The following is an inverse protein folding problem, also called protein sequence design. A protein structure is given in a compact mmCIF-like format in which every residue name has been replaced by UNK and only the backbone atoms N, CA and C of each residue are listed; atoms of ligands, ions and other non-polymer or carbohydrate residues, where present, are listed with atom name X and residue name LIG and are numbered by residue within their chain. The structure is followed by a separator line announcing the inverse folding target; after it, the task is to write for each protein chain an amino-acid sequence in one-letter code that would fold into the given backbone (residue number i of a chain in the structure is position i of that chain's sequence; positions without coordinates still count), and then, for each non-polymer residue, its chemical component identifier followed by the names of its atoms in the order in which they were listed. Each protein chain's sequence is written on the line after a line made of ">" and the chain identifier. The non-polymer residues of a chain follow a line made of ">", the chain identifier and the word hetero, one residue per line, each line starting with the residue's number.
data_IF_689645006812
#
_entry.id   IF_689645006812
#
_cell.length_a   1.000
_cell.length_b   1.000
_cell.length_c   1.000
_cell.angle_alpha   90.00
_cell.angle_beta   90.00
_cell.angle_gamma   90.00
#
_symmetry.space_group_name_H-M   'P 1'
#
loop_
_entity.id
_entity.type
_entity.pdbx_description
1 polymer ?
#
# COMPACT_ATOMS: atom_id res chain seq x y z
N UNK A 1 34.09 -29.26 -12.11
CA UNK A 1 35.59 -28.21 -13.25
C UNK A 1 34.01 -27.37 -13.54
N UNK A 2 33.69 -26.03 -13.84
CA UNK A 2 32.72 -25.43 -15.03
C UNK A 2 32.93 -25.63 -15.54
N UNK A 3 31.85 -26.03 -16.94
CA UNK A 3 31.62 -26.29 -18.09
C UNK A 3 31.69 -24.74 -19.43
N UNK A 4 32.66 -24.64 -20.21
CA UNK A 4 32.93 -23.87 -21.20
C UNK A 4 30.96 -24.44 -22.51
N UNK A 5 30.86 -23.43 -23.15
CA UNK A 5 29.83 -23.91 -24.55
C UNK A 5 30.38 -24.73 -25.19
N UNK A 6 31.46 -24.72 -25.20
CA UNK A 6 32.13 -25.59 -26.33
C UNK A 6 32.21 -27.44 -25.46
N UNK A 7 32.17 -27.27 -24.50
CA UNK A 7 32.17 -28.52 -23.63
C UNK A 7 30.48 -28.62 -23.15
N UNK A 8 29.52 -27.79 -22.74
CA UNK A 8 28.24 -28.58 -23.07
C UNK A 8 27.85 -28.60 -23.97
N UNK A 9 28.16 -28.27 -25.85
CA UNK A 9 27.76 -28.81 -26.66
C UNK A 9 28.09 -29.82 -26.99
N UNK A 10 29.57 -30.80 -26.86
CA UNK A 10 30.11 -31.81 -26.52
C UNK A 10 29.27 -33.07 -25.83
N UNK A 11 28.86 -32.49 -24.92
CA UNK A 11 28.81 -33.05 -23.72
C UNK A 11 26.68 -33.34 -24.17
N UNK A 12 26.14 -32.63 -24.98
CA UNK A 12 24.88 -32.76 -25.34
C UNK A 12 23.79 -33.09 -24.43
N UNK A 13 24.15 -32.09 -23.25
CA UNK A 13 23.34 -32.04 -22.04
C UNK A 13 21.44 -31.49 -21.94
N UNK A 14 21.35 -31.15 -23.23
CA UNK A 14 20.27 -30.33 -23.85
C UNK A 14 20.38 -30.55 -25.20
N UNK A 15 18.54 -31.36 -25.16
CA UNK A 15 17.85 -31.27 -26.28
C UNK A 15 16.85 -30.42 -26.34
N UNK A 16 16.86 -30.07 -27.70
CA UNK A 16 15.64 -28.63 -28.44
C UNK A 16 16.65 -27.63 -28.31
N UNK A 17 18.42 -27.50 -28.50
CA UNK A 17 18.76 -26.46 -28.03
C UNK A 17 18.27 -25.47 -29.31
N UNK A 18 18.93 -24.48 -28.76
CA UNK A 18 19.02 -22.95 -29.57
C UNK A 18 20.52 -22.29 -29.36
N UNK A 19 20.96 -22.59 -30.79
CA UNK A 19 22.43 -21.37 -30.91
C UNK A 19 22.66 -20.54 -30.02
N UNK A 20 21.48 -19.93 -30.12
CA UNK A 20 21.69 -18.21 -29.45
C UNK A 20 21.45 -17.93 -28.03
N UNK A 21 20.92 -19.10 -27.11
CA UNK A 21 20.67 -19.38 -26.05
C UNK A 21 21.97 -19.89 -25.01
N UNK A 22 23.46 -19.91 -26.14
CA UNK A 22 24.56 -20.45 -25.49
C UNK A 22 25.08 -19.09 -25.17
N UNK A 23 26.17 -18.83 -23.42
CA UNK A 23 26.44 -18.32 -23.04
C UNK A 23 28.16 -18.83 -23.02
N UNK A 24 29.37 -18.35 -22.39
CA UNK A 24 30.48 -18.50 -22.38
C UNK A 24 30.62 -19.75 -21.92
N UNK A 25 30.43 -20.03 -20.65
CA UNK A 25 30.18 -21.15 -19.80
C UNK A 25 28.27 -21.19 -18.97
N UNK A 26 27.61 -21.21 -19.58
CA UNK A 26 26.02 -21.29 -19.45
C UNK A 26 25.33 -21.36 -20.50
N UNK A 27 24.24 -21.96 -20.49
CA UNK A 27 23.24 -21.88 -21.11
C UNK A 27 21.73 -21.31 -21.16
N UNK A 28 20.91 -20.55 -21.55
CA UNK A 28 19.85 -20.22 -21.38
C UNK A 28 18.51 -20.49 -21.67
N UNK A 29 17.42 -21.37 -20.62
CA UNK A 29 16.38 -21.41 -21.25
C UNK A 29 14.98 -20.78 -21.45
N UNK A 30 14.42 -21.54 -22.11
CA UNK A 30 13.41 -20.69 -22.87
C UNK A 30 12.39 -21.32 -22.40
N UNK A 31 11.08 -20.44 -22.10
CA UNK A 31 9.61 -20.79 -21.31
C UNK A 31 8.78 -21.81 -22.76
N UNK A 32 8.13 -22.77 -22.01
CA UNK A 32 7.37 -23.54 -23.21
C UNK A 32 6.16 -23.51 -23.05
N UNK A 33 5.62 -23.54 -21.37
CA UNK A 33 4.71 -23.40 -20.94
C UNK A 33 4.35 -22.62 -19.33
N UNK A 34 3.53 -21.25 -19.10
CA UNK A 34 3.28 -20.79 -18.29
C UNK A 34 1.95 -21.62 -17.39
N UNK A 35 2.26 -21.15 -16.36
CA UNK A 35 0.59 -21.69 -15.69
C UNK A 35 0.39 -20.95 -14.45
N UNK A 36 -1.16 -20.67 -14.71
CA UNK A 36 -0.81 -19.48 -13.60
C UNK A 36 -1.97 -20.19 -12.41
N UNK A 37 -2.56 -19.70 -10.92
CA UNK A 37 -2.35 -19.98 -9.79
C UNK A 37 -4.03 -20.56 -9.97
N UNK A 38 -4.87 -20.57 -11.21
CA UNK A 38 -6.27 -21.54 -11.70
C UNK A 38 -5.50 -22.47 -12.06
N UNK A 39 -4.68 -22.76 -12.43
CA UNK A 39 -4.03 -23.74 -13.10
C UNK A 39 -4.18 -23.59 -14.87
N UNK A 40 -4.93 -22.29 -15.00
CA UNK A 40 -4.70 -22.14 -16.90
C UNK A 40 -2.77 -22.44 -17.54
N UNK A 41 -3.28 -23.15 -18.46
CA UNK A 41 -1.75 -23.03 -18.99
C UNK A 41 -1.87 -22.47 -20.34
N UNK A 42 -0.83 -21.58 -20.78
CA UNK A 42 -0.55 -20.74 -21.93
C UNK A 42 0.77 -21.01 -22.40
N UNK A 43 1.03 -21.15 -23.42
CA UNK A 43 2.05 -22.13 -24.07
C UNK A 43 2.17 -20.74 -25.53
N UNK A 44 3.39 -20.69 -26.01
CA UNK A 44 3.41 -19.68 -27.56
C UNK A 44 3.25 -18.33 -27.26
N UNK A 45 2.34 -17.61 -26.27
CA UNK A 45 1.67 -16.21 -26.70
C UNK A 45 2.45 -15.24 -25.67
N UNK A 46 3.14 -15.81 -24.23
CA UNK A 46 3.75 -15.30 -23.60
C UNK A 46 2.66 -15.04 -22.22
N UNK A 47 3.08 -14.13 -21.02
CA UNK A 47 2.21 -14.04 -20.23
C UNK A 47 2.24 -13.03 -19.52
N UNK A 48 1.88 -12.21 -19.13
CA UNK A 48 1.70 -10.62 -18.59
C UNK A 48 1.31 -11.34 -16.52
N UNK A 49 2.91 -11.43 -16.00
CA UNK A 49 3.06 -11.51 -14.91
C UNK A 49 2.46 -10.06 -13.61
N UNK A 50 1.51 -9.98 -13.26
CA UNK A 50 0.93 -8.69 -12.14
C UNK A 50 1.64 -8.76 -10.82
N UNK A 51 1.61 -7.82 -10.36
CA UNK A 51 2.59 -7.39 -9.45
C UNK A 51 2.34 -8.43 -7.81
N UNK A 52 3.24 -9.22 -7.76
CA UNK A 52 2.74 -10.21 -6.28
C UNK A 52 2.20 -11.71 -6.82
N UNK A 53 1.70 -11.58 -8.05
CA UNK A 53 1.55 -12.52 -8.71
C UNK A 53 2.56 -14.00 -8.76
N UNK A 54 1.99 -14.91 -8.82
CA UNK A 54 2.98 -16.54 -8.72
C UNK A 54 2.33 -17.14 -10.26
N UNK A 55 3.29 -17.48 -10.63
CA UNK A 55 2.89 -18.58 -12.06
C UNK A 55 4.08 -19.41 -11.84
N UNK A 56 3.90 -20.54 -12.83
CA UNK A 56 4.54 -21.36 -12.69
C UNK A 56 5.24 -21.76 -14.31
N UNK A 57 6.54 -21.67 -14.80
CA UNK A 57 7.24 -21.72 -15.38
C UNK A 57 7.73 -22.82 -15.96
N UNK A 58 7.66 -23.48 -16.83
CA UNK A 58 8.34 -24.88 -17.94
C UNK A 58 9.09 -24.58 -18.74
N UNK A 59 10.54 -25.13 -19.02
CA UNK A 59 11.15 -25.03 -20.00
C UNK A 59 11.11 -25.89 -21.37
N UNK A 60 11.54 -25.01 -22.59
CA UNK A 60 11.16 -25.75 -23.65
C UNK A 60 12.24 -26.70 -24.12
N UNK A 61 13.36 -26.64 -23.44
CA UNK A 61 14.68 -27.46 -23.27
C UNK A 61 14.36 -28.72 -22.56
N UNK A 62 14.53 -29.61 -23.00
CA UNK A 62 14.79 -30.79 -21.99
C UNK A 62 16.46 -30.65 -21.39
N UNK A 63 16.83 -31.05 -20.26
CA UNK A 63 18.32 -31.39 -20.17
C UNK A 63 18.31 -32.66 -18.78
N UNK A 64 19.31 -33.66 -19.73
CA UNK A 64 19.78 -34.66 -19.77
C UNK A 64 21.12 -34.51 -19.23
N UNK A 65 20.89 -35.10 -17.70
CA UNK A 65 22.57 -35.01 -17.04
C UNK A 65 22.83 -36.30 -17.09
N UNK A 66 23.98 -36.26 -17.17
CA UNK A 66 25.09 -37.74 -16.67
C UNK A 66 25.51 -38.12 -15.76
N UNK A 67 26.48 -38.67 -15.51
CA UNK A 67 26.40 -39.23 -14.09
C UNK A 67 27.89 -38.02 -13.53
N UNK A 68 28.46 -37.64 -14.61
CA UNK A 68 29.63 -37.12 -14.08
C UNK A 68 29.40 -35.64 -14.34
N UNK A 69 28.17 -35.08 -14.48
CA UNK A 69 27.75 -33.80 -14.52
C UNK A 69 26.11 -33.28 -13.77
N UNK A 70 27.10 -32.22 -12.85
CA UNK A 70 25.53 -31.20 -12.05
C UNK A 70 24.94 -30.39 -12.72
N UNK A 71 24.13 -29.69 -13.12
CA UNK A 71 23.55 -28.51 -13.44
C UNK A 71 23.28 -27.46 -12.06
N UNK A 72 23.46 -26.37 -12.08
CA UNK A 72 23.04 -24.95 -11.21
C UNK A 72 22.09 -24.24 -12.10
N UNK A 73 20.88 -24.13 -11.76
CA UNK A 73 19.66 -23.14 -12.36
C UNK A 73 19.92 -21.87 -11.54
N UNK A 74 19.77 -20.70 -12.20
CA UNK A 74 19.58 -19.46 -11.54
C UNK A 74 18.76 -18.57 -12.73
N UNK A 75 17.49 -17.73 -11.81
CA UNK A 75 16.93 -16.88 -12.70
C UNK A 75 18.01 -15.78 -13.60
N UNK A 76 18.02 -15.04 -14.70
CA UNK A 76 18.36 -14.14 -15.12
C UNK A 76 19.18 -13.04 -14.50
N UNK A 77 19.60 -12.20 -14.03
CA UNK A 77 19.84 -10.71 -13.11
C UNK A 77 18.88 -9.87 -13.87
N UNK A 78 18.72 -9.84 -15.16
CA UNK A 78 18.22 -9.08 -15.96
C UNK A 78 16.59 -9.13 -15.23
N UNK A 79 16.03 -10.40 -14.75
CA UNK A 79 15.12 -10.40 -14.56
C UNK A 79 14.86 -9.87 -12.94
N UNK A 80 16.12 -10.51 -12.35
CA UNK A 80 15.96 -10.13 -10.85
C UNK A 80 15.93 -8.44 -10.59
N UNK A 81 16.42 -7.75 -11.64
CA UNK A 81 16.72 -5.82 -11.68
C UNK A 81 15.15 -5.70 -12.18
N UNK A 82 14.11 -6.69 -12.77
CA UNK A 82 12.96 -6.01 -12.71
C UNK A 82 12.18 -6.79 -11.75
N UNK A 83 12.36 -7.43 -10.71
CA UNK A 83 11.74 -7.78 -9.65
C UNK A 83 11.34 -9.20 -9.62
N UNK A 84 11.59 -9.95 -10.70
CA UNK A 84 10.98 -10.93 -10.61
C UNK A 84 12.31 -12.50 -9.66
N UNK A 85 11.57 -13.08 -9.19
CA UNK A 85 12.34 -14.16 -8.25
C UNK A 85 11.56 -15.31 -8.71
N UNK A 86 12.82 -16.06 -8.79
CA UNK A 86 12.26 -17.44 -8.96
C UNK A 86 12.55 -18.93 -7.89
N UNK A 87 11.39 -19.54 -7.35
CA UNK A 87 11.35 -20.66 -6.28
C UNK A 87 11.77 -21.80 -6.43
N UNK A 88 12.18 -22.60 -6.09
CA UNK A 88 12.25 -24.26 -6.23
C UNK A 88 13.77 -24.08 -7.75
N UNK A 89 14.22 -23.04 -7.92
CA UNK A 89 15.48 -23.43 -8.18
C UNK A 89 16.90 -23.59 -7.58
N UNK A 90 17.88 -24.30 -8.23
CA UNK A 90 18.73 -24.31 -7.64
C UNK A 90 19.62 -25.60 -8.68
N UNK A 91 20.45 -26.42 -7.25
CA UNK A 91 21.31 -27.77 -8.05
C UNK A 91 20.26 -28.82 -8.94
N UNK A 92 20.66 -29.22 -9.55
CA UNK A 92 19.72 -30.40 -10.87
C UNK A 92 20.87 -31.66 -10.49
N UNK A 93 20.57 -32.74 -10.07
CA UNK A 93 21.36 -33.89 -10.04
C UNK A 93 21.56 -34.57 -10.87
N UNK A 94 22.38 -34.70 -10.89
CA UNK A 94 23.09 -36.14 -12.10
C UNK A 94 22.15 -36.93 -12.12
N UNK A 95 21.54 -37.54 -13.97
CA UNK A 95 20.82 -38.22 -14.10
C UNK A 95 19.61 -38.22 -13.88
N UNK A 96 19.12 -36.61 -13.59
CA UNK A 96 18.01 -35.91 -14.33
C UNK A 96 17.56 -35.88 -15.98
N UNK A 97 16.33 -36.14 -16.37
CA UNK A 97 16.18 -36.68 -17.72
C UNK A 97 14.83 -35.69 -17.62
N UNK A 98 14.76 -34.73 -18.51
CA UNK A 98 13.40 -33.65 -18.70
C UNK A 98 13.39 -31.83 -18.62
N UNK A 99 12.33 -31.58 -18.93
CA UNK A 99 12.07 -29.95 -18.90
C UNK A 99 12.77 -29.81 -17.32
N UNK A 100 12.74 -28.70 -17.15
CA UNK A 100 12.87 -27.74 -15.71
C UNK A 100 11.71 -26.82 -15.41
N UNK A 101 11.46 -26.42 -14.34
CA UNK A 101 10.22 -25.71 -13.83
C UNK A 101 10.74 -25.11 -12.75
N UNK A 102 10.14 -23.85 -12.63
CA UNK A 102 9.97 -22.77 -11.53
C UNK A 102 8.78 -21.95 -11.19
N UNK A 103 8.59 -21.65 -9.67
CA UNK A 103 7.52 -20.98 -9.95
C UNK A 103 8.69 -19.09 -9.79
N UNK A 104 7.66 -18.56 -10.82
CA UNK A 104 8.15 -17.16 -10.70
C UNK A 104 7.26 -16.24 -9.68
N UNK A 105 7.48 -15.00 -8.65
CA UNK A 105 7.11 -14.51 -7.98
C UNK A 105 7.14 -13.04 -9.14
N UNK A 106 6.36 -12.15 -9.50
CA UNK A 106 6.76 -10.33 -9.68
C UNK A 106 6.60 -9.80 -8.11
N UNK A 107 7.82 -9.43 -7.63
CA UNK A 107 7.61 -8.45 -6.70
C UNK A 107 7.96 -6.96 -7.01
N UNK A 108 7.78 -6.47 -8.37
CA UNK A 108 7.78 -5.33 -9.24
C UNK A 108 6.47 -4.37 -8.35
N UNK A 109 6.38 -3.45 -8.80
CA UNK A 109 4.65 -2.27 -8.92
C UNK A 109 4.24 -2.42 -10.70
N UNK A 110 4.87 -3.11 -11.00
CA UNK A 110 4.12 -3.41 -12.60
C UNK A 110 4.07 -4.47 -12.82
N UNK A 111 3.19 -4.58 -14.11
CA UNK A 111 3.31 -5.58 -14.97
C UNK A 111 4.56 -6.44 -15.38
N UNK A 112 5.20 -7.78 -15.11
CA UNK A 112 5.94 -8.09 -16.15
C UNK A 112 5.31 -8.77 -17.26
N UNK A 113 5.87 -8.52 -18.71
CA UNK A 113 5.22 -9.62 -19.85
C UNK A 113 6.56 -10.59 -20.09
N UNK A 114 6.28 -11.52 -19.45
CA UNK A 114 7.42 -12.77 -20.10
C UNK A 114 7.08 -13.24 -21.42
N UNK A 115 7.44 -12.87 -22.35
CA UNK A 115 7.97 -13.29 -23.75
C UNK A 115 8.11 -14.62 -24.16
N UNK A 116 7.74 -15.50 -24.93
CA UNK A 116 8.25 -16.79 -24.99
C UNK A 116 9.47 -16.96 -25.53
N UNK A 117 10.00 -16.03 -26.22
CA UNK A 117 11.42 -16.03 -26.68
C UNK A 117 12.07 -15.61 -26.07
N UNK A 118 11.81 -14.93 -24.84
CA UNK A 118 13.10 -14.84 -23.93
C UNK A 118 13.30 -15.90 -22.73
N UNK A 119 14.57 -15.95 -22.68
CA UNK A 119 15.06 -16.90 -21.81
C UNK A 119 14.54 -16.27 -20.08
N UNK A 120 14.18 -17.80 -19.34
CA UNK A 120 13.92 -16.86 -17.90
C UNK A 120 15.44 -17.49 -16.72
N UNK A 121 15.78 -18.99 -17.31
CA UNK A 121 16.88 -19.20 -16.32
C UNK A 121 18.10 -19.34 -17.43
N UNK A 122 19.06 -19.42 -16.52
CA UNK A 122 20.50 -19.42 -16.71
C UNK A 122 21.11 -21.10 -16.05
N UNK A 123 21.52 -21.83 -16.88
CA UNK A 123 22.30 -23.21 -16.17
C UNK A 123 23.80 -22.52 -16.52
N UNK A 124 24.06 -23.55 -15.38
CA UNK A 124 25.71 -23.57 -15.10
C UNK A 124 25.96 -24.89 -14.91
N UNK A 125 27.08 -25.58 -15.60
CA UNK A 125 27.11 -26.84 -15.56
C UNK A 125 28.51 -27.46 -15.28
N UNK A 126 28.70 -28.85 -14.06
CA UNK A 126 29.85 -28.77 -13.23
C UNK A 126 30.28 -30.40 -13.56
N UNK A 127 31.69 -30.20 -14.33
CA UNK A 127 31.86 -31.57 -14.64
C UNK A 127 32.13 -32.26 -12.90
N UNK A 128 32.12 -33.09 -12.08
CA UNK A 128 33.10 -33.93 -11.10
C UNK A 128 33.42 -35.27 -11.67
N UNK A 129 33.55 -35.74 -10.29
CA UNK A 129 34.03 -37.20 -10.50
C UNK A 129 32.49 -37.99 -10.39
N UNK A 130 32.81 -39.45 -10.88
CA UNK A 130 31.60 -40.39 -10.63
C UNK A 130 30.80 -40.52 -9.46
N UNK A 131 29.53 -40.62 -9.78
CA UNK A 131 29.07 -40.33 -7.60
C UNK A 131 28.42 -41.63 -7.76
N UNK A 132 28.82 -42.20 -6.55
CA UNK A 132 28.31 -43.36 -6.06
C UNK A 132 26.88 -43.51 -6.23
N UNK A 133 25.85 -42.54 -5.84
CA UNK A 133 24.64 -41.98 -5.44
C UNK A 133 24.24 -41.96 -6.72
N UNK A 134 24.13 -42.64 -7.54
CA UNK A 134 23.25 -42.17 -8.77
C UNK A 134 21.96 -42.58 -9.60
N UNK A 135 20.77 -41.79 -9.11
CA UNK A 135 19.07 -41.96 -9.04
C UNK A 135 18.81 -41.52 -10.32
N UNK A 136 18.63 -41.74 -12.03
CA UNK A 136 18.16 -41.44 -12.80
C UNK A 136 16.98 -41.39 -12.64
N UNK A 137 16.38 -39.84 -12.79
CA UNK A 137 14.66 -39.35 -12.96
C UNK A 137 14.54 -39.18 -14.54
N UNK A 138 13.90 -39.25 -14.90
CA UNK A 138 12.74 -39.32 -16.36
C UNK A 138 11.54 -38.47 -15.83
N UNK A 139 11.34 -37.60 -16.79
CA UNK A 139 9.90 -36.35 -16.49
C UNK A 139 9.70 -35.96 -17.53
N UNK A 140 8.58 -36.96 -18.00
CA UNK A 140 7.81 -36.51 -19.18
C UNK A 140 7.69 -35.13 -19.00
N UNK A 141 7.23 -34.26 -20.20
CA UNK A 141 6.58 -33.28 -20.60
C UNK A 141 5.21 -32.89 -19.86
N UNK A 142 4.84 -33.54 -20.32
CA UNK A 142 3.33 -33.41 -19.79
C UNK A 142 2.92 -33.95 -19.02
N UNK A 143 3.21 -35.05 -17.92
CA UNK A 143 3.39 -35.61 -17.08
C UNK A 143 4.02 -34.45 -16.17
N UNK A 144 5.17 -33.55 -16.43
CA UNK A 144 5.40 -32.70 -15.64
C UNK A 144 4.64 -31.75 -15.72
N UNK A 145 4.53 -31.06 -16.40
CA UNK A 145 3.27 -30.27 -16.58
C UNK A 145 2.34 -30.32 -15.71
N UNK A 146 1.87 -31.45 -16.02
CA UNK A 146 0.15 -31.57 -15.26
C UNK A 146 0.36 -31.55 -13.40
N UNK A 147 2.00 -32.25 -13.34
CA UNK A 147 2.39 -32.35 -11.98
C UNK A 147 2.57 -30.74 -11.50
N UNK A 148 3.49 -29.25 -11.77
CA UNK A 148 3.12 -28.92 -11.47
C UNK A 148 2.03 -27.89 -11.65
N UNK A 149 1.11 -28.12 -12.53
CA UNK A 149 -0.22 -27.52 -12.48
C UNK A 149 -1.04 -27.85 -11.16
N UNK A 150 -0.86 -29.06 -10.72
CA UNK A 150 -1.31 -29.56 -9.21
C UNK A 150 -0.57 -28.33 -8.10
N UNK A 151 0.44 -28.30 -8.38
CA UNK A 151 1.56 -27.47 -7.18
C UNK A 151 0.83 -25.78 -7.83
N UNK A 152 0.29 -25.62 -8.33
CA UNK A 152 0.17 -23.77 -8.56
C UNK A 152 -1.08 -24.05 -8.02
N UNK A 153 -2.41 -24.97 -8.25
CA UNK A 153 -3.81 -24.67 -7.34
C UNK A 153 -3.38 -25.21 -5.74
N UNK A 154 -2.79 -26.06 -5.47
CA UNK A 154 -2.75 -27.13 -3.98
C UNK A 154 -1.94 -26.27 -3.15
N UNK A 155 -0.71 -25.83 -3.53
CA UNK A 155 1.13 -25.35 -2.94
C UNK A 155 0.89 -24.13 -2.57
N UNK A 156 0.74 -23.42 -4.21
CA UNK A 156 0.85 -21.78 -4.17
C UNK A 156 -0.56 -21.02 -4.44
N UNK A 157 -0.49 -20.38 -3.56
CA UNK A 157 -1.43 -18.80 -3.39
C UNK A 157 -1.26 -17.97 -4.85
N UNK A 158 -2.23 -17.40 -5.30
CA UNK A 158 -2.33 -16.68 -6.54
C UNK A 158 -1.52 -15.59 -6.09
N UNK A 159 -1.07 -15.17 -4.61
CA UNK A 159 0.01 -14.11 -4.37
C UNK A 159 0.69 -14.47 -3.25
N UNK A 160 1.79 -14.66 -3.20
CA UNK A 160 2.98 -14.42 -1.75
C UNK A 160 2.44 -14.37 -0.53
N UNK A 161 2.05 -13.09 -0.58
CA UNK A 161 1.15 -12.71 0.67
C UNK A 161 -0.11 -12.31 0.23
N UNK A 162 -1.46 -13.63 0.78
CA UNK A 162 -2.57 -13.61 0.56
C UNK A 162 -2.92 -12.32 1.68
N UNK A 163 -2.77 -11.10 1.56
CA UNK A 163 -2.85 -9.85 2.34
C UNK A 163 -4.23 -9.69 2.45
N UNK A 164 -4.86 -10.21 1.41
CA UNK A 164 -6.42 -10.30 1.45
C UNK A 164 -7.02 -11.02 2.78
N UNK A 165 -6.92 -12.11 2.69
CA UNK A 165 -7.06 -13.16 3.63
C UNK A 165 -6.61 -12.63 4.56
N UNK A 166 -5.23 -11.88 4.95
CA UNK A 166 -4.92 -11.27 6.39
C UNK A 166 -5.68 -10.02 6.79
N UNK A 167 -5.82 -9.39 5.98
CA UNK A 167 -6.47 -8.29 6.13
C UNK A 167 -8.45 -8.65 6.80
N UNK A 168 -8.87 -9.61 5.86
CA UNK A 168 -10.39 -9.98 6.00
C UNK A 168 -10.29 -10.58 7.38
N UNK A 169 -9.22 -11.50 8.03
CA UNK A 169 -9.12 -12.39 9.27
C UNK A 169 -8.72 -11.14 9.97
N UNK A 170 -8.27 -10.76 9.91
CA UNK A 170 -7.91 -9.15 11.04
C UNK A 170 -8.86 -8.43 11.41
N UNK A 171 -9.93 -8.32 10.37
CA UNK A 171 -11.11 -7.65 10.09
C UNK A 171 -12.26 -8.32 11.08
N UNK A 172 -11.83 -9.30 10.83
CA UNK A 172 -13.42 -10.62 11.26
C UNK A 172 -13.06 -10.76 12.97
N UNK A 173 -11.69 -10.49 13.12
CA UNK A 173 -11.05 -10.43 14.49
C UNK A 173 -11.63 -9.79 15.27
N UNK A 174 -11.17 -8.24 14.67
CA UNK A 174 -11.49 -6.46 15.40
C UNK A 174 -12.74 -6.47 14.77
N UNK A 175 -13.52 -6.33 14.40
CA UNK A 175 -14.84 -5.77 14.13
C UNK A 175 -15.98 -6.94 14.66
N UNK A 176 -15.06 -8.28 14.53
CA UNK A 176 -16.97 -9.18 15.11
C UNK A 176 -17.14 -9.34 16.37
N UNK A 177 -16.35 -8.76 16.85
CA UNK A 177 -16.91 -8.74 18.49
C UNK A 177 -17.50 -7.35 19.10
N UNK A 178 -17.17 -5.98 17.68
CA UNK A 178 -17.94 -4.95 18.36
C UNK A 178 -18.88 -4.46 17.50
N UNK A 179 -19.08 -5.17 16.38
CA UNK A 179 -20.50 -5.02 15.86
C UNK A 179 -21.92 -5.16 16.32
N UNK A 180 -22.08 -6.06 17.34
CA UNK A 180 -23.77 -6.72 18.07
C UNK A 180 -23.48 -5.96 18.99
N UNK A 181 -22.32 -5.41 20.23
CA UNK A 181 -22.65 -4.17 20.98
C UNK A 181 -23.09 -2.59 20.54
N UNK A 182 -22.34 -2.35 19.18
CA UNK A 182 -22.32 -0.61 18.54
C UNK A 182 -24.21 -0.81 18.37
N UNK A 183 -24.34 -2.05 17.61
CA UNK A 183 -26.05 -1.99 17.51
C UNK A 183 -26.35 -1.66 18.59
N UNK A 184 -26.51 -2.84 19.27
CA UNK A 184 -26.97 -2.51 20.77
C UNK A 184 -27.25 -0.85 21.58
N UNK A 185 -26.04 -0.59 21.50
CA UNK A 185 -26.14 0.75 21.87
C UNK A 185 -26.78 1.68 21.32
N UNK A 186 -26.54 1.53 20.18
CA UNK A 186 -27.17 2.73 19.13
C UNK A 186 -28.66 2.72 18.86
N UNK A 187 -28.92 1.29 19.21
CA UNK A 187 -30.51 1.06 19.35
C UNK A 187 -31.15 1.83 20.74
N UNK A 188 -30.31 1.18 21.54
CA UNK A 188 -30.29 1.86 23.30
C UNK A 188 -30.66 3.69 22.92
N UNK A 189 -29.80 4.33 22.21
CA UNK A 189 -29.54 5.68 22.55
C UNK A 189 -30.58 6.27 21.60
N UNK A 190 -31.42 5.46 20.72
CA UNK A 190 -32.42 5.70 19.77
C UNK A 190 -34.10 5.59 20.96
N UNK A 191 -34.14 4.60 21.78
CA UNK A 191 -34.79 4.21 22.57
C UNK A 191 -34.63 5.69 23.71
N UNK A 192 -33.36 5.94 24.26
CA UNK A 192 -33.65 7.00 24.94
C UNK A 192 -33.89 8.57 24.37
N UNK A 193 -33.69 8.73 23.39
CA UNK A 193 -34.08 9.57 22.75
C UNK A 193 -35.55 9.86 21.97
N UNK A 194 -36.22 8.38 21.74
CA UNK A 194 -37.66 8.80 21.91
C UNK A 194 -38.33 9.05 23.14
N UNK A 195 -37.78 8.17 24.37
CA UNK A 195 -38.45 8.48 25.38
C UNK A 195 -38.12 9.79 26.43
N UNK A 196 -37.10 10.19 25.86
CA UNK A 196 -36.39 12.00 26.83
C UNK A 196 -37.62 12.65 25.75
N UNK A 197 -38.10 12.13 24.28
CA UNK A 197 -38.92 13.48 23.92
C UNK A 197 -40.31 13.23 24.28
N UNK A 198 -41.03 12.11 24.70
CA UNK A 198 -42.10 11.54 25.11
C UNK A 198 -42.51 12.49 26.70
N UNK A 199 -41.00 12.37 27.40
CA UNK A 199 -41.10 12.89 28.78
C UNK A 199 -41.20 13.97 29.29
N UNK A 200 -40.82 14.81 28.09
CA UNK A 200 -40.84 16.28 27.17
C UNK A 200 -42.27 17.01 27.24
N UNK A 201 -42.83 16.03 26.31
CA UNK A 201 -44.23 16.58 25.98
C UNK A 201 -44.95 16.33 27.39
N UNK A 202 -44.72 15.24 28.19
CA UNK A 202 -45.63 14.86 29.19
C UNK A 202 -45.32 16.25 30.00
N UNK A 203 -44.15 16.33 31.12
CA UNK A 203 -43.58 17.48 31.87
C UNK A 203 -43.94 18.56 31.24
N UNK A 204 -44.37 18.94 30.06
CA UNK A 204 -45.06 20.25 29.79
C UNK A 204 -46.49 20.13 30.30
N UNK A 205 -47.16 19.61 30.51
CA UNK A 205 -49.17 19.13 31.12
C UNK A 205 -48.58 19.47 32.37
N UNK A 206 -47.79 18.88 33.53
CA UNK A 206 -47.37 19.38 34.66
C UNK A 206 -46.82 20.71 35.22
N UNK A 207 -46.15 21.05 34.20
CA UNK A 207 -45.29 22.29 34.67
C UNK A 207 -46.56 23.42 34.80
N UNK A 208 -46.77 24.12 36.06
CA UNK A 208 -47.60 25.14 35.93
C UNK A 208 -47.58 26.06 34.96
N UNK A 209 -48.13 26.07 34.35
CA UNK A 209 -48.15 27.87 33.47
C UNK A 209 -47.82 29.11 33.93
N UNK A 210 -46.36 28.88 33.96
CA UNK A 210 -46.02 30.10 34.45
C UNK A 210 -45.44 30.90 33.44
N UNK A 211 -45.91 30.73 32.32
CA UNK A 211 -45.44 31.94 30.86
C UNK A 211 -45.50 33.25 31.79
N UNK A 212 -46.56 33.59 32.76
CA UNK A 212 -46.66 34.70 33.21
C UNK A 212 -45.35 35.27 34.03
N UNK A 213 -44.88 34.45 34.81
CA UNK A 213 -43.28 34.51 35.66
C UNK A 213 -42.43 34.67 34.53
N UNK A 214 -42.02 33.73 33.04
CA UNK A 214 -41.25 33.41 32.72
C UNK A 214 -41.23 34.95 31.78
N UNK A 215 -42.50 35.47 31.46
CA UNK A 215 -42.30 36.94 30.80
C UNK A 215 -42.70 38.24 31.67
N UNK A 216 -42.34 37.84 32.87
CA UNK A 216 -42.20 39.46 33.91
C UNK A 216 -40.21 38.83 34.04
N UNK A 217 -39.68 37.89 34.33
CA UNK A 217 -38.59 38.06 34.31
C UNK A 217 -37.76 38.80 32.84
N UNK A 218 -38.55 38.24 31.83
CA UNK A 218 -37.76 38.79 30.59
C UNK A 218 -38.10 40.28 30.61
N UNK A 219 -39.40 40.81 30.77
CA UNK A 219 -39.64 42.49 30.84
C UNK A 219 -38.22 42.73 31.87
N UNK A 220 -37.99 42.94 32.86
CA UNK A 220 -37.50 43.07 33.62
C UNK A 220 -36.00 43.10 33.27
N UNK A 221 -35.35 42.06 32.46
CA UNK A 221 -34.24 41.82 32.07
C UNK A 221 -33.88 42.90 30.80
N UNK A 222 -35.02 43.30 30.20
CA UNK A 222 -34.83 43.48 28.78
C UNK A 222 -34.83 45.55 29.50
N UNK A 223 -35.27 45.47 30.72
CA UNK A 223 -35.81 47.03 31.22
C UNK A 223 -34.15 47.32 32.05
N UNK A 224 -33.45 46.25 32.15
CA UNK A 224 -31.97 46.36 32.70
C UNK A 224 -31.18 46.20 31.90
N UNK A 225 -30.87 45.71 30.30
CA UNK A 225 -30.36 46.34 29.49
C UNK A 225 -30.45 47.20 28.69
N UNK A 226 -31.63 48.00 28.32
CA UNK A 226 -31.97 49.32 28.05
C UNK A 226 -31.09 50.36 29.58
N UNK A 227 -31.43 50.42 30.12
CA UNK A 227 -30.44 50.67 31.61
C UNK A 227 -29.39 50.76 31.75
N UNK A 228 -28.62 49.82 31.10
CA UNK A 228 -27.02 48.90 30.96
C UNK A 228 -26.71 50.19 29.73
N UNK A 229 -27.07 50.04 28.58
CA UNK A 229 -26.68 51.04 27.32
C UNK A 229 -27.41 52.27 27.53
N UNK A 230 -27.79 53.12 28.15
CA UNK A 230 -28.40 54.28 28.59
C UNK A 230 -26.94 55.08 29.41
N UNK A 231 -26.85 54.21 30.66
CA UNK A 231 -25.49 54.13 31.38
C UNK A 231 -24.33 54.35 30.45
N UNK A 232 -24.62 53.37 29.69
CA UNK A 232 -22.86 52.74 28.76
C UNK A 232 -22.55 54.61 27.62
N UNK A 233 -24.02 54.59 27.37
CA UNK A 233 -24.27 56.19 26.33
C UNK A 233 -23.67 57.27 27.15
N UNK A 234 -23.93 57.30 28.40
CA UNK A 234 -24.08 58.71 29.34
C UNK A 234 -22.51 58.79 29.69
N UNK A 235 -21.65 57.55 30.47
CA UNK A 235 -20.35 57.47 30.31
C UNK A 235 -19.63 58.27 28.62
N UNK A 236 -20.06 57.46 27.76
CA UNK A 236 -19.45 57.82 26.19
C UNK A 236 -19.62 59.03 26.06
N UNK A 237 -20.36 59.95 26.25
CA UNK A 237 -20.41 61.27 25.87
C UNK A 237 -19.89 61.86 27.20
N UNK A 238 -19.97 61.74 28.60
CA UNK A 238 -19.35 62.32 29.54
C UNK A 238 -17.38 61.95 29.12
N UNK A 239 -16.68 60.94 28.93
CA UNK A 239 -15.89 60.76 28.48
C UNK A 239 -15.23 61.44 27.25
N UNK A 240 -16.15 61.92 26.47
CA UNK A 240 -16.04 62.63 24.49
C UNK A 240 -16.15 63.57 25.19
N UNK A 241 -16.93 64.98 26.08
CA UNK A 241 -16.48 65.43 26.64
C UNK A 241 -15.42 66.08 27.18
N UNK A 242 -14.74 65.35 28.19
CA UNK A 242 -13.54 65.15 28.71
C UNK A 242 -12.23 64.99 27.93
N UNK A 243 -12.42 64.28 27.17
CA UNK A 243 -11.29 64.38 25.92
C UNK A 243 -11.31 65.32 25.03
N UNK A 244 -12.31 65.98 24.83
CA UNK A 244 -12.61 67.56 24.35
C UNK A 244 -11.63 68.45 24.70
N UNK A 245 -12.46 68.49 26.13
CA UNK A 245 -11.58 69.52 26.73
C UNK A 245 -10.01 69.71 27.07
N UNK A 246 -9.65 68.39 27.38
CA UNK A 246 -7.97 68.08 27.15
C UNK A 246 -7.30 68.31 25.99
N UNK A 247 -7.76 68.10 24.87
CA UNK A 247 -7.53 68.63 23.68
C UNK A 247 -7.35 69.52 23.23
N UNK A 248 -8.37 70.99 23.75
CA UNK A 248 -8.31 72.33 23.56
C UNK A 248 -7.13 72.72 24.41
N UNK A 249 -7.28 72.66 25.51
CA UNK A 249 -6.27 72.47 26.71
C UNK A 249 -4.61 72.36 25.73
N UNK A 250 -4.11 70.82 25.44
CA UNK A 250 -3.18 70.88 24.77
C UNK A 250 -2.72 71.31 23.48
N UNK A 251 -3.65 72.18 22.98
CA UNK A 251 -3.48 72.94 21.66
C UNK A 251 -3.34 74.44 21.89
N UNK A 252 -3.64 74.60 23.27
CA UNK A 252 -3.22 75.92 23.59
C UNK A 252 -1.99 75.99 24.15
N UNK A 253 -1.52 75.30 24.62
CA UNK A 253 -0.21 74.51 25.11
C UNK A 253 0.78 74.88 23.95
N UNK A 254 0.43 74.14 22.84
CA UNK A 254 1.14 74.18 21.35
C UNK A 254 1.31 74.97 21.10
N UNK A 255 0.31 76.30 20.67
CA UNK A 255 0.19 77.36 20.31
C UNK A 255 1.21 78.31 20.99
N UNK A 256 1.11 78.69 22.38
CA UNK A 256 2.58 79.15 23.16
C UNK A 256 3.19 78.63 23.01
N UNK A 257 3.96 77.51 22.92
CA UNK A 257 5.08 77.11 22.50
C UNK A 257 5.74 77.01 20.83
N UNK A 258 4.62 77.40 19.80
CA UNK A 258 5.16 77.92 18.87
C UNK A 258 5.02 79.52 18.74
N UNK A 259 4.87 80.47 19.57
CA UNK A 259 4.81 81.27 19.75
C UNK A 259 6.14 82.11 20.78
N UNK A 260 6.48 80.96 21.57
CA UNK A 260 7.88 80.80 22.50
C UNK A 260 9.01 80.97 20.90
N UNK A 261 8.81 79.75 20.19
CA UNK A 261 9.95 79.32 19.31
C UNK A 261 10.07 80.39 18.56
N UNK A 262 9.01 81.30 17.68
CA UNK A 262 8.94 82.17 17.10
C UNK A 262 9.99 83.30 17.63
N UNK A 263 9.99 83.70 18.85
CA UNK A 263 10.70 84.43 19.61
C UNK A 263 11.90 84.57 19.59
N UNK A 264 12.47 82.90 20.21
CA UNK A 264 13.78 82.53 19.83
C UNK A 264 14.22 82.93 18.42
N UNK A 265 13.67 82.23 17.46
CA UNK A 265 14.11 82.31 16.34
C UNK A 265 14.29 83.47 15.78
N UNK A 266 14.00 84.46 16.24
CA UNK A 266 14.03 85.94 16.11
C UNK A 266 15.59 86.66 16.78
N UNK A 267 15.55 85.97 17.99
CA UNK A 267 17.27 86.39 18.53
C UNK A 267 17.82 85.65 18.33
N UNK A 268 18.46 84.55 17.06
CA UNK A 268 19.93 84.10 16.91
C UNK A 268 20.14 84.65 15.33
N UNK A 269 19.80 86.25 15.17
CA UNK A 269 20.50 87.08 14.05
C UNK A 269 21.66 87.66 14.44
#
# INVERSE_FOLDING_TARGET
>A
MLLTDTEIKAAGVITYQNSESFGSTSYNLLPDAIIDSEGEVYKGDGYTIKPQEIVWVTSKEIVSLPHDITAHATIKTSLCNKGLLALNIGIIDPGWNGPLATAIINFSKSNYYLSPTKSFLRLSFYRHSNSEIFKPITKKRYEYQEDKRKDAIEIFGSTFLDVKSIAKDVKKELFGSFAPRAAFYVTMLGFGLAGFALFASLAAYFLPGNGAAYQANFTSLQQRIDRLDEQTRELSTGTKTSIQTQVYEIKGIEDRLNEIEAQLAGLGK
#
